data_IF_462420069618
#
_entry.id   IF_462420069618
#
_cell.length_a   1.000
_cell.length_b   1.000
_cell.length_c   1.000
_cell.angle_alpha   90.00
_cell.angle_beta   90.00
_cell.angle_gamma   90.00
#
_symmetry.space_group_name_H-M   'P 1'
#
loop_
_entity.id
_entity.type
_entity.pdbx_description
1 polymer ?
#
# COMPACT_ATOMS: atom_id res chain seq x y z
N UNK A 1 -30.87 62.71 21.20
CA UNK A 1 -29.73 61.50 21.90
C UNK A 1 -29.92 60.48 20.38
N UNK A 2 -28.88 60.70 19.64
CA UNK A 2 -29.17 59.67 18.35
C UNK A 2 -28.37 58.42 18.44
N UNK A 3 -29.25 57.25 18.40
CA UNK A 3 -28.62 56.04 18.98
C UNK A 3 -28.05 55.62 17.51
N UNK A 4 -26.82 55.20 17.78
CA UNK A 4 -25.92 54.64 16.51
C UNK A 4 -26.13 53.09 16.58
N UNK A 5 -27.05 52.38 15.59
CA UNK A 5 -27.27 50.97 15.25
C UNK A 5 -25.94 50.30 14.67
N UNK A 6 -24.93 49.74 15.65
CA UNK A 6 -24.00 49.11 14.92
C UNK A 6 -24.24 47.41 14.24
N UNK A 7 -24.48 47.57 12.87
CA UNK A 7 -25.13 46.16 12.53
C UNK A 7 -23.21 45.25 12.42
N UNK A 8 -22.97 44.27 13.32
CA UNK A 8 -22.11 43.12 13.08
C UNK A 8 -22.29 42.71 11.86
N UNK A 9 -21.46 42.58 10.57
CA UNK A 9 -21.82 41.44 9.63
C UNK A 9 -20.94 39.97 9.96
N UNK A 10 -21.49 39.20 10.33
CA UNK A 10 -20.21 38.05 10.31
C UNK A 10 -19.99 37.46 9.18
N UNK A 11 -19.08 37.39 8.78
CA UNK A 11 -18.62 36.71 6.95
C UNK A 11 -18.50 35.37 7.91
N UNK A 12 -20.02 34.36 7.76
CA UNK A 12 -18.98 32.73 7.53
C UNK A 12 -18.77 32.44 6.63
N UNK A 13 -17.22 32.37 6.99
CA UNK A 13 -16.03 31.56 5.71
C UNK A 13 -16.85 29.96 5.26
N UNK A 14 -17.57 29.98 4.54
CA UNK A 14 -17.66 28.62 3.84
C UNK A 14 -16.53 28.15 3.60
N UNK A 15 -15.58 27.18 4.25
CA UNK A 15 -14.53 26.35 3.65
C UNK A 15 -15.04 24.96 2.62
N UNK A 16 -15.07 25.12 1.58
CA UNK A 16 -15.17 24.49 1.07
C UNK A 16 -14.50 23.25 0.94
N UNK A 17 -14.90 21.95 1.26
CA UNK A 17 -14.06 20.89 1.09
C UNK A 17 -12.92 20.93 0.01
N UNK A 18 -11.84 21.17 0.05
CA UNK A 18 -10.90 20.78 -1.14
C UNK A 18 -10.75 19.54 -1.63
N UNK A 19 -11.59 19.25 -2.73
CA UNK A 19 -11.47 17.88 -3.53
C UNK A 19 -10.04 17.52 -3.62
N UNK A 20 -9.46 17.17 -3.11
CA UNK A 20 -7.88 16.72 -3.80
C UNK A 20 -7.58 16.51 -4.64
N UNK A 21 -7.14 16.60 -5.91
CA UNK A 21 -6.99 16.21 -6.85
C UNK A 21 -6.57 15.15 -7.16
N UNK A 22 -6.92 14.05 -7.52
CA UNK A 22 -6.49 12.72 -7.94
C UNK A 22 -5.25 12.56 -8.56
N UNK A 23 -4.31 12.09 -7.62
CA UNK A 23 -2.76 12.16 -8.82
C UNK A 23 -2.51 11.04 -9.43
N UNK A 24 -1.76 11.45 -10.77
CA UNK A 24 -1.25 10.47 -12.18
C UNK A 24 -1.04 9.13 -10.95
N UNK A 25 -1.34 8.01 -11.29
CA UNK A 25 -1.57 7.09 -10.83
C UNK A 25 -1.86 6.51 -9.49
N UNK A 26 -2.29 7.72 -8.98
CA UNK A 26 -3.26 7.40 -7.47
C UNK A 26 -3.76 6.02 -7.42
N UNK A 27 -5.38 5.73 -8.33
CA UNK A 27 -5.88 4.59 -8.56
C UNK A 27 -4.60 3.11 -8.81
N UNK A 28 -4.02 3.58 -9.88
CA UNK A 28 -3.45 1.84 -9.76
C UNK A 28 -2.25 1.84 -8.36
N UNK A 29 -1.64 2.40 -7.91
CA UNK A 29 -1.64 2.11 -6.17
C UNK A 29 -2.75 2.18 -5.32
N UNK A 30 -3.59 2.68 -5.44
CA UNK A 30 -4.70 2.13 -4.44
C UNK A 30 -4.90 0.55 -4.72
N UNK A 31 -5.56 0.51 -5.88
CA UNK A 31 -5.67 -0.76 -6.46
C UNK A 31 -4.75 -2.40 -6.38
N UNK A 32 -3.19 -1.56 -6.24
CA UNK A 32 -2.25 -2.77 -5.62
C UNK A 32 -1.96 -2.52 -4.21
N UNK A 33 -2.03 -1.62 -3.48
CA UNK A 33 -2.35 -1.39 -2.26
C UNK A 33 -3.57 -2.37 -1.45
N UNK A 34 -4.41 -2.33 -1.99
CA UNK A 34 -5.74 -2.75 -1.41
C UNK A 34 -5.20 -4.24 -1.52
N UNK A 35 -5.22 -4.58 -2.80
CA UNK A 35 -5.06 -6.28 -3.36
C UNK A 35 -3.89 -6.51 -2.06
N UNK A 36 -2.89 -5.95 -1.72
CA UNK A 36 -1.79 -6.39 -0.73
C UNK A 36 -2.29 -6.30 0.47
N UNK A 37 -3.20 -5.59 1.37
CA UNK A 37 -3.95 -5.45 2.45
C UNK A 37 -4.86 -6.66 2.51
N UNK A 38 -5.61 -6.53 1.87
CA UNK A 38 -6.78 -7.62 1.21
C UNK A 38 -5.93 -9.22 1.78
N UNK A 39 -4.93 -9.32 1.53
CA UNK A 39 -4.18 -10.96 1.55
C UNK A 39 -3.81 -10.86 3.19
N UNK A 40 -4.54 -12.22 3.30
CA UNK A 40 -4.51 -12.74 4.76
C UNK A 40 -3.35 -13.08 4.73
N UNK A 41 -1.95 -12.26 5.54
CA UNK A 41 -0.66 -12.97 5.78
C UNK A 41 -0.16 -13.14 7.24
N UNK A 42 -1.36 -13.77 7.77
CA UNK A 42 -0.95 -13.66 9.37
C UNK A 42 -0.15 -15.25 9.17
N UNK A 43 0.41 -15.56 10.10
CA UNK A 43 0.89 -16.87 10.46
C UNK A 43 0.46 -18.09 10.58
N UNK A 44 -0.77 -17.92 11.28
CA UNK A 44 -1.93 -18.87 11.33
C UNK A 44 -2.84 -19.31 10.15
N UNK A 45 -3.00 -18.49 9.54
CA UNK A 45 -3.83 -18.62 8.28
C UNK A 45 -3.46 -17.70 7.29
N UNK A 46 -2.31 -17.04 6.83
CA UNK A 46 -2.01 -16.28 6.11
C UNK A 46 -1.21 -17.18 5.04
N UNK A 47 -1.12 -16.34 4.32
CA UNK A 47 0.12 -16.91 2.68
C UNK A 47 0.50 -15.41 2.21
N UNK A 48 1.68 -15.19 3.05
CA UNK A 48 2.75 -14.69 2.46
C UNK A 48 3.06 -15.07 1.19
N UNK A 49 3.81 -16.02 0.00
CA UNK A 49 3.81 -16.66 -1.27
C UNK A 49 3.05 -16.20 -2.08
N UNK A 50 1.43 -15.76 -1.44
CA UNK A 50 0.23 -15.56 -2.24
C UNK A 50 0.80 -14.11 -2.55
N UNK A 51 1.01 -13.46 -1.59
CA UNK A 51 1.21 -11.74 -1.34
C UNK A 51 2.49 -11.18 -2.22
N UNK A 52 3.52 -12.77 -2.14
CA UNK A 52 4.76 -12.30 -2.94
C UNK A 52 4.30 -12.31 -4.61
N UNK A 53 3.49 -13.29 -4.73
CA UNK A 53 3.28 -13.75 -6.26
C UNK A 53 2.48 -12.86 -7.02
N UNK A 54 1.52 -11.90 -5.74
CA UNK A 54 0.50 -11.01 -6.59
C UNK A 54 1.25 -9.85 -6.88
N UNK A 55 2.55 -9.38 -6.16
CA UNK A 55 3.35 -8.25 -6.36
C UNK A 55 4.15 -8.79 -7.61
N UNK A 56 4.49 -9.71 -7.79
CA UNK A 56 5.61 -9.95 -8.69
C UNK A 56 4.55 -9.85 -11.03
N UNK A 57 3.52 -10.67 -10.66
CA UNK A 57 1.98 -10.19 -11.12
C UNK A 57 2.58 -9.04 -11.55
N UNK A 58 2.04 -7.88 -10.75
CA UNK A 58 2.05 -6.24 -10.97
C UNK A 58 3.22 -6.07 -11.65
N UNK A 59 4.65 -6.53 -10.78
CA UNK A 59 5.81 -5.84 -11.68
C UNK A 59 5.72 -6.59 -13.48
N UNK A 60 5.66 -7.92 -13.40
CA UNK A 60 5.61 -8.74 -14.56
C UNK A 60 4.69 -7.98 -16.05
N UNK A 61 3.98 -6.97 -15.21
CA UNK A 61 2.47 -7.01 -15.91
C UNK A 61 2.99 -5.68 -16.74
N UNK A 62 4.64 -5.01 -16.40
CA UNK A 62 5.21 -3.30 -16.79
C UNK A 62 5.94 -3.96 -17.45
N UNK A 63 6.44 -5.00 -17.39
CA UNK A 63 7.81 -5.58 -18.20
C UNK A 63 8.80 -6.26 -17.62
N UNK A 64 8.69 -6.19 -16.33
CA UNK A 64 9.83 -7.51 -15.57
C UNK A 64 10.02 -8.74 -16.00
N UNK A 65 11.10 -8.95 -16.93
CA UNK A 65 11.42 -10.73 -16.89
C UNK A 65 11.21 -11.48 -15.63
N UNK A 66 11.05 -12.71 -15.89
CA UNK A 66 10.79 -13.58 -15.24
C UNK A 66 12.18 -13.90 -14.36
N UNK A 67 13.02 -13.65 -14.73
CA UNK A 67 14.83 -14.03 -14.46
C UNK A 67 15.03 -12.78 -13.45
N UNK A 68 13.86 -11.52 -13.35
CA UNK A 68 14.58 -10.70 -12.17
C UNK A 68 13.43 -10.60 -11.37
N UNK A 69 12.48 -11.99 -11.10
CA UNK A 69 11.17 -12.03 -10.15
C UNK A 69 11.83 -13.36 -9.35
N UNK A 70 12.23 -13.05 -8.72
CA UNK A 70 12.81 -14.32 -7.74
C UNK A 70 11.47 -15.00 -6.54
N UNK A 71 10.38 -15.35 -6.69
CA UNK A 71 9.86 -15.64 -5.34
C UNK A 71 10.51 -16.65 -4.47
N UNK A 72 10.75 -16.86 -3.41
CA UNK A 72 11.62 -17.95 -2.33
C UNK A 72 10.96 -18.13 -1.88
N UNK A 73 10.31 -19.83 -1.51
CA UNK A 73 10.01 -20.01 -0.62
C UNK A 73 10.91 -21.16 0.19
N UNK A 74 11.02 -21.20 1.35
CA UNK A 74 11.48 -21.56 2.60
C UNK A 74 11.39 -22.93 2.45
N UNK A 75 12.17 -24.20 2.58
CA UNK A 75 11.73 -25.32 2.78
C UNK A 75 10.79 -25.67 3.98
N UNK A 76 10.21 -26.53 3.60
CA UNK A 76 8.72 -27.04 4.99
C UNK A 76 7.82 -25.94 5.31
N UNK A 77 7.73 -24.81 4.52
CA UNK A 77 6.89 -23.90 4.71
C UNK A 77 6.44 -23.05 3.65
N UNK A 78 5.13 -23.40 2.84
CA UNK A 78 5.11 -23.16 1.94
C UNK A 78 4.52 -21.77 1.62
N UNK A 79 3.62 -21.65 2.33
CA UNK A 79 3.33 -20.03 2.68
C UNK A 79 3.62 -18.80 3.27
N UNK A 80 5.30 -18.97 3.55
CA UNK A 80 5.93 -18.31 3.83
C UNK A 80 7.25 -17.50 3.09
N UNK A 81 6.51 -17.55 1.80
CA UNK A 81 7.56 -17.16 0.70
C UNK A 81 7.38 -15.58 0.84
N UNK A 82 8.48 -15.04 -0.25
CA UNK A 82 8.80 -13.59 -0.27
C UNK A 82 9.12 -13.52 -1.54
N UNK A 83 9.55 -11.74 -1.80
CA UNK A 83 9.33 -11.68 -3.26
C UNK A 83 10.67 -11.37 -2.93
N UNK A 84 11.95 -11.29 -4.11
CA UNK A 84 13.27 -10.15 -4.35
C UNK A 84 12.85 -10.16 -6.39
N UNK A 85 12.86 -8.70 -6.52
CA UNK A 85 12.43 -8.24 -7.50
C UNK A 85 13.92 -7.49 -7.74
N UNK A 86 14.60 -7.76 -9.09
CA UNK A 86 15.78 -7.09 -9.29
C UNK A 86 15.27 -5.51 -10.48
N UNK A 87 15.43 -4.38 -10.65
CA UNK A 87 15.57 -3.70 -11.43
C UNK A 87 17.25 -3.13 -11.80
N UNK A 88 17.61 -3.43 -13.08
CA UNK A 88 18.75 -3.25 -13.40
C UNK A 88 19.06 -1.03 -13.50
N UNK A 89 20.10 -1.25 -13.09
CA UNK A 89 20.31 0.60 -13.34
C UNK A 89 21.05 0.27 -14.45
N UNK A 90 21.34 1.63 -15.21
CA UNK A 90 21.89 2.12 -16.72
C UNK A 90 23.65 1.88 -16.14
N UNK A 91 24.05 2.28 -15.04
CA UNK A 91 25.22 2.99 -14.60
C UNK A 91 25.34 1.12 -13.86
N UNK A 92 26.21 0.25 -14.30
CA UNK A 92 27.12 -0.59 -13.30
C UNK A 92 28.32 -0.30 -12.30
N UNK A 93 28.63 0.70 -12.31
CA UNK A 93 29.65 1.26 -11.28
C UNK A 93 28.77 2.01 -10.17
N UNK A 94 27.86 2.20 -10.03
CA UNK A 94 26.67 2.77 -8.98
C UNK A 94 26.26 1.80 -7.91
N UNK A 95 26.42 1.86 -7.18
CA UNK A 95 25.88 0.71 -5.78
C UNK A 95 24.68 0.69 -6.12
N UNK A 96 24.08 -0.76 -5.37
CA UNK A 96 22.87 -1.39 -5.08
C UNK A 96 21.70 -0.76 -3.94
N UNK A 97 20.64 0.10 -4.25
CA UNK A 97 20.12 -0.01 -3.35
C UNK A 97 18.65 -0.67 -3.36
N UNK A 98 19.17 -1.11 -1.61
CA UNK A 98 17.88 -2.11 -1.34
C UNK A 98 16.62 -1.47 -0.61
N UNK A 99 15.38 -2.30 -1.61
CA UNK A 99 14.25 -1.85 -0.89
C UNK A 99 13.89 -2.79 0.29
N UNK A 100 13.82 -2.46 1.27
CA UNK A 100 13.01 -3.66 2.07
C UNK A 100 11.90 -3.68 2.70
N UNK A 101 11.05 -4.58 2.93
CA UNK A 101 9.67 -4.65 3.51
C UNK A 101 9.58 -5.99 3.98
N UNK A 102 8.41 -6.20 4.57
CA UNK A 102 7.82 -7.18 5.22
C UNK A 102 6.59 -7.51 4.70
N UNK A 103 5.86 -8.59 4.43
CA UNK A 103 5.04 -9.29 4.11
C UNK A 103 3.56 -9.47 5.53
N UNK A 104 4.25 -10.57 5.92
CA UNK A 104 3.81 -11.17 6.74
C UNK A 104 2.42 -9.72 8.22
N UNK A 105 2.27 -10.34 8.89
CA UNK A 105 1.29 -9.16 9.61
C UNK A 105 1.02 -10.26 11.26
N UNK A 106 1.12 -10.21 12.35
CA UNK A 106 0.41 -10.53 13.47
C UNK A 106 -0.74 -10.16 13.16
N UNK A 107 -1.33 -11.63 13.96
CA UNK A 107 -2.75 -12.28 14.31
C UNK A 107 -4.01 -11.04 14.50
N UNK A 108 -4.99 -11.37 13.85
CA UNK A 108 -6.03 -10.50 13.56
C UNK A 108 -7.49 -11.55 13.52
N UNK A 109 -8.16 -11.52 14.89
CA UNK A 109 -9.09 -12.15 15.16
C UNK A 109 -10.05 -11.50 14.83
N UNK A 110 -11.09 -12.30 14.21
CA UNK A 110 -12.78 -11.27 13.49
C UNK A 110 -13.30 -10.65 14.94
N UNK A 111 -13.20 -11.72 16.10
CA UNK A 111 -13.62 -11.19 17.27
C UNK A 111 -13.08 -10.06 18.07
N UNK A 112 -12.03 -9.93 18.14
CA UNK A 112 -11.39 -8.62 18.40
C UNK A 112 -11.20 -7.29 17.51
N UNK A 113 -11.90 -7.38 16.33
CA UNK A 113 -12.24 -6.14 15.34
C UNK A 113 -13.57 -5.38 15.26
N UNK A 114 -14.08 -4.40 15.32
CA UNK A 114 -15.18 -3.92 15.35
C UNK A 114 -15.56 -3.82 13.50
N UNK A 115 -14.51 -4.24 12.33
CA UNK A 115 -14.32 -4.28 10.72
C UNK A 115 -13.86 -5.14 10.63
N UNK A 116 -14.10 -5.93 9.33
CA UNK A 116 -13.03 -7.49 8.73
C UNK A 116 -11.95 -6.66 9.38
N UNK A 117 -10.90 -7.35 9.54
CA UNK A 117 -9.26 -7.14 9.59
C UNK A 117 -8.44 -6.63 8.76
N UNK A 118 -9.06 -7.98 7.45
CA UNK A 118 -8.64 -8.00 6.14
C UNK A 118 -9.24 -7.74 5.01
N UNK A 119 -10.13 -6.26 5.38
CA UNK A 119 -10.87 -5.61 3.97
C UNK A 119 -10.38 -4.40 4.35
N UNK A 120 -9.79 -3.30 3.09
CA UNK A 120 -9.04 -2.01 3.12
C UNK A 120 -10.19 -1.32 3.25
N UNK A 121 -10.63 -0.37 4.91
CA UNK A 121 -11.63 0.44 4.73
C UNK A 121 -10.77 2.17 4.96
N UNK A 122 -11.21 2.34 3.54
CA UNK A 122 -11.05 4.23 3.89
C UNK A 122 -12.49 4.91 4.22
N UNK A 123 -11.92 5.97 5.50
CA UNK A 123 -12.77 6.37 6.50
C UNK A 123 -12.47 7.54 7.16
N UNK A 124 -12.83 8.59 6.57
CA UNK A 124 -12.05 10.32 6.96
C UNK A 124 -10.98 10.43 7.09
N UNK A 125 -10.67 9.94 5.54
CA UNK A 125 -8.82 10.41 5.30
C UNK A 125 -8.28 8.88 5.68
N UNK A 126 -8.00 8.41 6.75
CA UNK A 126 -7.66 6.87 6.96
C UNK A 126 -7.72 5.69 6.92
N UNK A 127 -6.91 5.15 6.45
CA UNK A 127 -7.17 3.48 6.08
C UNK A 127 -7.54 2.36 7.13
N UNK A 128 -7.98 1.38 6.95
CA UNK A 128 -8.06 0.94 8.29
C UNK A 128 -8.25 -1.03 7.95
N UNK A 129 -7.33 -1.27 8.38
CA UNK A 129 -7.08 -3.02 8.42
C UNK A 129 -6.12 -3.78 8.88
N UNK A 130 -5.69 -5.09 8.82
CA UNK A 130 -4.55 -5.02 9.79
C UNK A 130 -3.28 -5.17 8.55
N UNK A 131 -2.16 -4.76 8.93
CA UNK A 131 -0.90 -4.14 7.80
C UNK A 131 -1.28 -3.12 7.21
N UNK A 132 -2.33 -2.25 7.32
CA UNK A 132 -2.48 -0.76 6.43
C UNK A 132 -1.34 -0.37 6.45
N UNK A 133 -0.52 0.11 7.92
CA UNK A 133 0.67 0.67 8.07
C UNK A 133 2.03 -0.54 8.28
N UNK A 134 1.85 -1.23 8.97
CA UNK A 134 3.07 -2.48 9.10
C UNK A 134 2.70 -3.41 9.13
N UNK A 135 3.64 -4.21 7.72
CA UNK A 135 4.52 -3.41 7.02
C UNK A 135 4.36 -2.77 5.24
N UNK A 136 2.85 -3.32 5.21
CA UNK A 136 1.91 -3.60 4.04
C UNK A 136 2.35 -2.31 3.12
N UNK A 137 2.42 -1.11 3.39
CA UNK A 137 2.00 0.55 2.78
C UNK A 137 3.15 0.26 2.53
N UNK A 138 4.67 0.24 3.51
CA UNK A 138 6.24 0.15 2.65
C UNK A 138 6.38 -0.53 1.35
N UNK A 139 5.93 -1.69 1.64
CA UNK A 139 5.64 -3.14 0.62
C UNK A 139 5.18 -3.10 -0.89
N UNK A 140 3.73 -2.18 -0.62
CA UNK A 140 3.10 -1.40 -1.93
C UNK A 140 3.45 -0.04 -2.21
N UNK A 141 4.73 0.47 -1.80
CA UNK A 141 5.09 1.81 -2.18
C UNK A 141 6.48 1.47 -2.79
N UNK A 142 7.24 0.38 -2.51
CA UNK A 142 8.07 -0.03 -3.58
C UNK A 142 7.51 -0.59 -4.36
N UNK A 143 6.41 -1.38 -4.28
CA UNK A 143 6.36 -2.27 -5.81
C UNK A 143 5.86 -1.11 -6.45
N UNK A 144 5.04 -0.33 -6.46
CA UNK A 144 4.77 1.32 -7.08
C UNK A 144 5.80 1.85 -7.51
N UNK A 145 6.99 1.97 -6.67
CA UNK A 145 7.88 2.43 -7.16
C UNK A 145 8.48 2.05 -8.22
N UNK A 146 8.87 0.54 -8.63
CA UNK A 146 9.61 -0.04 -9.39
C UNK A 146 8.75 -0.22 -10.33
N UNK A 147 7.28 -0.61 -10.52
CA UNK A 147 5.87 0.45 -11.46
C UNK A 147 6.12 1.37 -12.42
N UNK A 148 6.34 2.26 -11.57
CA UNK A 148 6.85 3.52 -12.16
C UNK A 148 7.98 4.00 -12.86
N UNK A 149 8.96 3.04 -12.29
CA UNK A 149 10.31 3.11 -12.70
C UNK A 149 10.66 2.40 -14.45
N UNK A 150 9.88 1.39 -14.43
CA UNK A 150 9.24 0.32 -15.75
C UNK A 150 8.85 0.99 -16.65
N UNK A 151 8.23 2.26 -16.72
CA UNK A 151 7.25 2.98 -17.57
C UNK A 151 8.23 3.88 -18.22
#
# INVERSE_FOLDING_TARGET
MRLILVAAIAAASLATPSLATERPGEPAFRSLYKELVETNTTHSSGDCTLAATRMAARLKAVGFADADLNIFVPEGLPLDGGLIATFAGSDAKSGTVMLLAHLDVVEAKREDWTRDPFTLIEEDGYFYARGSADDKSQAAIWTDTLVRFAK
#
